data_IF_255837387141
#
_entry.id   IF_255837387141
#
_cell.length_a   1.000
_cell.length_b   1.000
_cell.length_c   1.000
_cell.angle_alpha   90.00
_cell.angle_beta   90.00
_cell.angle_gamma   90.00
#
_symmetry.space_group_name_H-M   'P 1'
#
loop_
_entity.id
_entity.type
_entity.pdbx_description
1 polymer ?
#
# COMPACT_ATOMS: atom_id res chain seq x y z
N UNK A 1 -18.18 -1.84 5.39
CA UNK A 1 -18.08 -2.60 4.28
C UNK A 1 -18.40 -4.19 4.50
N UNK A 2 -18.83 -4.75 4.01
CA UNK A 2 -19.29 -6.59 4.58
C UNK A 2 -18.21 -7.80 3.95
N UNK A 3 -17.47 -8.54 5.16
CA UNK A 3 -17.08 -9.69 4.71
C UNK A 3 -17.69 -10.80 4.60
N UNK A 4 -18.04 -11.03 3.68
CA UNK A 4 -19.06 -12.42 2.88
C UNK A 4 -17.82 -13.70 3.03
N UNK A 5 -18.53 -14.67 3.57
CA UNK A 5 -17.82 -15.83 3.12
C UNK A 5 -18.28 -16.38 1.64
N UNK A 6 -16.73 -17.16 1.08
CA UNK A 6 -16.78 -17.41 0.14
C UNK A 6 -17.52 -18.86 0.01
N UNK A 7 -18.70 -19.17 -1.29
CA UNK A 7 -19.50 -20.11 -1.62
C UNK A 7 -20.09 -20.67 -0.61
N UNK A 8 -20.94 -19.57 0.65
CA UNK A 8 -21.26 -20.26 1.52
C UNK A 8 -23.26 -19.85 1.40
N UNK A 9 -23.49 -19.36 0.36
CA UNK A 9 -25.32 -18.90 0.47
C UNK A 9 -25.55 -17.95 0.62
N UNK A 10 -24.84 -17.01 1.22
CA UNK A 10 -24.83 -15.85 1.79
C UNK A 10 -24.98 -15.42 2.88
N UNK A 11 -23.36 -16.09 3.49
CA UNK A 11 -23.12 -15.97 5.42
C UNK A 11 -21.77 -14.70 5.14
N UNK A 12 -22.25 -13.93 5.89
CA UNK A 12 -21.25 -12.68 6.51
C UNK A 12 -20.71 -12.83 7.86
N UNK A 13 -19.57 -12.04 8.06
CA UNK A 13 -18.81 -11.64 9.49
C UNK A 13 -20.14 -10.85 10.02
N UNK A 14 -20.19 -10.96 11.62
CA UNK A 14 -21.51 -10.44 12.23
C UNK A 14 -20.83 -11.07 13.62
N UNK A 15 -21.30 -9.80 14.12
CA UNK A 15 -21.49 -10.00 15.64
C UNK A 15 -22.81 -10.97 16.25
N UNK A 16 -22.73 -11.39 17.05
CA UNK A 16 -24.20 -12.44 17.73
C UNK A 16 -24.85 -11.42 18.45
N UNK A 17 -25.97 -11.19 18.28
CA UNK A 17 -27.21 -10.56 18.69
C UNK A 17 -27.24 -10.96 19.64
N UNK A 18 -26.82 -9.67 20.86
CA UNK A 18 -27.99 -10.14 22.41
C UNK A 18 -26.85 -10.49 23.48
N UNK A 19 -25.26 -9.76 23.33
CA UNK A 19 -24.08 -9.99 24.41
C UNK A 19 -23.83 -8.68 24.57
N UNK A 20 -23.50 -8.67 25.95
CA UNK A 20 -23.05 -7.70 26.56
C UNK A 20 -21.82 -7.68 26.58
N UNK A 21 -20.83 -6.92 26.31
CA UNK A 21 -19.41 -6.71 26.08
C UNK A 21 -18.62 -8.41 25.91
N UNK A 22 -17.33 -8.45 25.15
CA UNK A 22 -17.38 -9.80 24.56
C UNK A 22 -17.85 -10.15 23.49
N UNK A 23 -18.34 -9.43 22.45
CA UNK A 23 -19.18 -10.04 21.63
C UNK A 23 -18.48 -11.11 21.01
N UNK A 24 -19.45 -12.45 20.97
CA UNK A 24 -18.70 -12.99 20.13
C UNK A 24 -19.16 -13.23 18.38
N UNK A 25 -17.57 -13.16 17.62
CA UNK A 25 -17.88 -12.97 16.15
C UNK A 25 -18.04 -14.28 15.62
N UNK A 26 -19.44 -14.26 14.75
CA UNK A 26 -19.73 -15.50 14.30
C UNK A 26 -20.22 -15.05 12.71
N UNK A 27 -20.66 -16.42 11.85
CA UNK A 27 -21.40 -16.22 10.74
C UNK A 27 -22.83 -15.87 10.89
N UNK A 28 -23.31 -14.85 9.94
CA UNK A 28 -24.97 -14.73 9.52
C UNK A 28 -24.83 -14.46 8.26
N UNK A 29 -26.24 -14.62 8.20
CA UNK A 29 -26.80 -14.29 6.42
C UNK A 29 -26.65 -12.66 6.55
N UNK A 30 -26.81 -12.46 4.99
CA UNK A 30 -27.43 -10.92 4.61
C UNK A 30 -28.44 -10.47 4.95
N UNK A 31 -28.88 -9.85 5.86
CA UNK A 31 -29.90 -8.77 6.25
C UNK A 31 -29.38 -7.61 6.77
N UNK A 32 -30.53 -6.94 6.83
CA UNK A 32 -30.00 -5.09 6.89
C UNK A 32 -29.86 -4.74 8.30
N UNK A 33 -29.87 -6.10 9.13
CA UNK A 33 -29.13 -5.40 10.75
C UNK A 33 -27.54 -4.87 10.49
N UNK A 34 -27.47 -4.15 11.10
CA UNK A 34 -26.32 -3.04 11.51
C UNK A 34 -24.73 -4.05 12.21
N UNK A 35 -24.86 -5.09 12.78
CA UNK A 35 -24.16 -5.79 13.53
C UNK A 35 -23.07 -6.68 12.42
N UNK A 36 -23.39 -6.16 11.00
CA UNK A 36 -22.82 -7.27 10.01
C UNK A 36 -21.96 -5.90 9.05
N UNK A 37 -21.79 -4.40 10.04
CA UNK A 37 -21.28 -4.02 9.31
C UNK A 37 -20.00 -3.69 10.00
N UNK A 38 -18.73 -3.24 8.54
CA UNK A 38 -17.67 -3.17 9.60
C UNK A 38 -16.58 -2.33 8.45
N UNK A 39 -15.85 -1.41 9.63
CA UNK A 39 -14.95 -0.68 9.48
C UNK A 39 -13.88 -0.82 9.20
N UNK A 40 -12.56 -0.84 8.20
CA UNK A 40 -11.37 -1.04 8.61
C UNK A 40 -10.70 0.46 9.78
N UNK A 41 -9.84 0.16 10.49
CA UNK A 41 -9.10 1.06 10.28
C UNK A 41 -7.65 0.82 10.07
N UNK A 42 -7.41 1.76 8.72
CA UNK A 42 -5.94 1.08 8.40
C UNK A 42 -4.57 1.59 9.21
N UNK A 43 -3.74 0.99 9.47
CA UNK A 43 -2.46 1.14 9.61
C UNK A 43 -1.55 1.66 8.40
N UNK A 44 -1.47 3.36 7.88
CA UNK A 44 -0.88 3.30 6.80
C UNK A 44 0.54 2.92 6.65
N UNK A 45 1.55 2.60 7.55
CA UNK A 45 2.76 2.58 8.00
C UNK A 45 3.44 0.99 7.15
N UNK A 46 1.69 0.08 7.52
CA UNK A 46 2.20 -1.68 7.02
C UNK A 46 1.36 -1.79 6.55
N UNK A 47 0.23 -1.34 6.05
CA UNK A 47 -1.10 -1.54 5.47
C UNK A 47 -1.50 -2.56 6.08
N UNK A 48 -1.65 -2.83 7.63
CA UNK A 48 -2.10 -3.76 8.40
C UNK A 48 -3.75 -2.75 9.14
N UNK A 49 -4.77 -3.66 9.44
CA UNK A 49 -6.14 -3.02 9.81
C UNK A 49 -6.60 -3.52 11.50
N UNK A 50 -7.22 -2.87 12.03
CA UNK A 50 -8.24 -3.42 12.75
C UNK A 50 -9.29 -3.41 11.71
N UNK A 51 -10.39 -4.58 12.44
CA UNK A 51 -11.95 -4.80 12.22
C UNK A 51 -13.18 -4.39 13.00
N UNK A 52 -13.22 -3.29 12.83
CA UNK A 52 -13.85 -2.03 14.06
C UNK A 52 -15.56 -2.63 13.05
N UNK A 53 -15.57 -2.78 14.56
CA UNK A 53 -17.64 -3.05 14.59
C UNK A 53 -18.27 -1.87 14.57
N UNK A 54 -19.12 -1.47 13.29
CA UNK A 54 -19.46 -0.02 13.13
C UNK A 54 -20.87 0.27 14.36
N UNK A 55 -21.36 -1.08 14.81
CA UNK A 55 -22.58 -1.51 16.17
C UNK A 55 -21.96 -1.23 17.02
N UNK A 56 -20.41 -1.38 17.72
CA UNK A 56 -20.13 -1.04 18.88
C UNK A 56 -18.68 -0.34 18.83
N UNK A 57 -18.23 -0.23 17.99
CA UNK A 57 -17.06 0.31 17.95
C UNK A 57 -15.55 -0.24 18.40
N UNK A 58 -16.31 -1.52 18.70
CA UNK A 58 -14.90 -2.42 19.14
C UNK A 58 -14.30 -3.07 18.06
N UNK A 59 -12.93 -3.90 18.09
CA UNK A 59 -11.88 -4.46 17.49
C UNK A 59 -12.01 -5.88 17.37
N UNK A 60 -12.53 -7.01 16.60
CA UNK A 60 -11.87 -7.91 16.58
C UNK A 60 -10.27 -8.25 16.58
N UNK A 61 -10.47 -9.14 18.01
CA UNK A 61 -9.11 -9.94 18.59
C UNK A 61 -9.12 -11.03 18.41
N UNK A 62 -7.52 -11.43 18.06
CA UNK A 62 -7.31 -13.02 18.27
C UNK A 62 -7.06 -13.68 19.31
N UNK A 63 -7.74 -14.02 20.06
CA UNK A 63 -6.78 -14.78 21.25
C UNK A 63 -6.89 -16.41 21.45
N UNK A 64 -4.95 -16.69 21.93
CA UNK A 64 -4.86 -17.84 21.52
C UNK A 64 -5.23 -18.76 22.63
N UNK A 65 -5.43 -20.20 21.91
CA UNK A 65 -6.02 -21.15 23.26
C UNK A 65 -4.98 -22.34 23.21
N UNK A 66 -5.37 -23.56 23.98
CA UNK A 66 -4.81 -24.38 24.45
C UNK A 66 -4.88 -25.21 23.04
N UNK A 67 -5.65 -25.09 21.84
CA UNK A 67 -5.77 -25.78 21.09
C UNK A 67 -5.53 -24.97 19.75
N UNK A 68 -5.67 -25.89 18.98
CA UNK A 68 -5.20 -25.29 17.39
C UNK A 68 -5.63 -24.10 16.87
N UNK A 69 -6.84 -23.85 17.25
CA UNK A 69 -7.73 -22.53 16.78
C UNK A 69 -7.53 -21.43 17.92
N UNK A 70 -7.38 -19.98 17.76
CA UNK A 70 -7.50 -18.90 18.29
C UNK A 70 -9.27 -18.61 18.65
N UNK A 71 -9.73 -18.18 19.69
CA UNK A 71 -11.15 -17.63 19.58
C UNK A 71 -11.26 -16.32 19.42
N UNK A 72 -12.04 -15.79 18.86
CA UNK A 72 -12.01 -14.05 17.89
C UNK A 72 -13.34 -13.82 19.32
N UNK A 73 -12.55 -12.33 20.00
CA UNK A 73 -13.30 -11.31 20.85
C UNK A 73 -13.45 -10.12 20.32
N UNK A 74 -14.48 -9.38 20.96
CA UNK A 74 -14.43 -8.07 20.35
C UNK A 74 -14.24 -7.49 21.87
N UNK A 75 -13.25 -6.39 21.55
CA UNK A 75 -12.52 -5.45 22.59
C UNK A 75 -12.38 -4.22 22.23
N UNK A 76 -12.39 -3.28 23.33
CA UNK A 76 -11.84 -1.60 22.76
C UNK A 76 -10.53 -2.02 21.92
N UNK A 77 -10.55 -0.94 20.92
CA UNK A 77 -9.64 -1.21 19.87
C UNK A 77 -8.34 -0.52 20.67
N UNK A 78 -6.71 -1.22 19.84
CA UNK A 78 -5.80 -1.04 20.97
C UNK A 78 -4.32 -1.07 20.06
N UNK A 79 -4.63 -1.43 18.47
CA UNK A 79 -3.59 -1.16 17.83
C UNK A 79 -2.96 -2.58 17.97
N UNK A 80 -2.92 -3.48 18.87
CA UNK A 80 -2.34 -4.58 18.96
C UNK A 80 -2.16 -5.45 18.21
N UNK A 81 -1.11 -6.40 18.07
CA UNK A 81 -0.92 -7.26 16.88
C UNK A 81 -2.19 -7.93 16.81
N UNK A 82 -2.29 -8.76 17.45
CA UNK A 82 -3.65 -9.14 17.82
C UNK A 82 -4.92 -8.91 17.79
N UNK A 83 -5.42 -7.90 17.57
CA UNK A 83 -6.61 -7.25 17.09
C UNK A 83 -5.94 -6.49 15.37
N UNK A 84 -4.31 -6.41 14.82
CA UNK A 84 -4.78 -6.40 13.97
C UNK A 84 -4.21 -7.58 12.70
N UNK A 85 -4.89 -7.17 11.24
CA UNK A 85 -5.40 -7.97 10.63
C UNK A 85 -4.45 -7.41 9.31
N UNK A 86 -4.24 -8.49 8.25
CA UNK A 86 -3.83 -8.12 6.57
C UNK A 86 -4.69 -9.02 6.00
N UNK A 87 -5.01 -8.32 4.78
CA UNK A 87 -5.35 -9.42 3.69
C UNK A 87 -4.24 -9.82 2.75
N UNK A 88 -4.44 -11.28 2.70
CA UNK A 88 -3.75 -12.10 1.93
C UNK A 88 -4.53 -12.54 0.48
N UNK A 89 -4.55 -12.21 -0.65
CA UNK A 89 -4.80 -12.85 -1.87
C UNK A 89 -5.30 -13.82 -1.94
N UNK A 90 -5.96 -15.17 -1.90
CA UNK A 90 -6.30 -16.26 -2.09
C UNK A 90 -7.06 -16.72 -3.90
N UNK A 91 -7.34 -17.44 -4.27
CA UNK A 91 -7.47 -17.95 -5.58
C UNK A 91 -8.85 -16.81 -6.34
N UNK A 92 -8.59 -16.62 -7.37
CA UNK A 92 -9.75 -15.83 -7.76
C UNK A 92 -9.69 -13.96 -7.18
N UNK A 93 -10.88 -13.72 -6.76
CA UNK A 93 -11.13 -12.61 -6.33
C UNK A 93 -11.14 -12.64 -4.70
N UNK A 94 -10.61 -13.84 -3.87
CA UNK A 94 -10.74 -13.76 -2.66
C UNK A 94 -9.71 -13.73 -1.88
N UNK A 95 -10.09 -13.38 -0.29
CA UNK A 95 -9.18 -12.68 0.26
C UNK A 95 -8.88 -13.88 1.55
N UNK A 96 -7.92 -14.03 2.24
CA UNK A 96 -7.89 -14.53 3.39
C UNK A 96 -7.60 -13.26 3.94
N UNK A 97 -8.10 -13.71 5.52
CA UNK A 97 -7.47 -12.16 6.33
C UNK A 97 -6.86 -13.00 7.48
N UNK A 98 -5.39 -12.27 7.18
CA UNK A 98 -4.92 -12.99 8.72
C UNK A 98 -4.29 -12.41 9.81
N UNK A 99 -4.07 -12.82 11.32
CA UNK A 99 -4.04 -11.97 12.18
C UNK A 99 -2.26 -11.74 12.08
N UNK A 100 -1.70 -10.47 12.72
CA UNK A 100 -0.77 -10.20 12.69
C UNK A 100 0.19 -10.52 13.62
N UNK A 101 -0.17 -11.50 14.50
CA UNK A 101 0.40 -11.89 15.79
C UNK A 101 0.75 -13.05 15.08
N UNK A 102 -0.23 -14.17 15.66
CA UNK A 102 -0.46 -15.87 15.41
C UNK A 102 -0.30 -16.09 14.17
N UNK A 103 -0.47 -15.05 12.65
CA UNK A 103 -0.57 -15.33 11.18
C UNK A 103 -1.36 -16.55 10.77
N UNK A 104 -2.43 -16.63 11.81
CA UNK A 104 -3.66 -17.54 11.29
C UNK A 104 -4.41 -16.79 10.64
N UNK A 105 -5.47 -17.73 9.65
CA UNK A 105 -6.40 -17.02 9.32
C UNK A 105 -7.65 -16.66 9.80
N UNK A 106 -8.68 -15.88 9.44
CA UNK A 106 -9.93 -15.81 9.96
C UNK A 106 -11.28 -16.81 9.11
N UNK A 107 -11.42 -17.43 10.26
CA UNK A 107 -12.27 -18.56 9.21
C UNK A 107 -13.53 -19.03 10.02
N UNK A 108 -14.72 -19.12 9.20
CA UNK A 108 -16.01 -20.12 10.44
C UNK A 108 -15.37 -21.52 10.52
N UNK A 109 -15.91 -21.64 12.42
CA UNK A 109 -15.87 -22.52 12.25
C UNK A 109 -16.07 -23.84 11.66
N UNK A 110 -15.13 -25.04 11.61
CA UNK A 110 -16.01 -26.51 10.84
C UNK A 110 -15.71 -26.41 9.30
N UNK A 111 -14.80 -25.26 9.03
CA UNK A 111 -14.33 -25.56 7.46
C UNK A 111 -14.98 -25.74 6.69
N UNK A 112 -16.00 -26.84 6.40
CA UNK A 112 -16.64 -27.14 5.51
C UNK A 112 -18.02 -26.33 5.54
N UNK A 113 -18.09 -24.85 4.56
CA UNK A 113 -18.97 -23.77 3.92
C UNK A 113 -20.38 -24.33 4.26
N UNK A 114 -20.28 -25.43 3.52
CA UNK A 114 -21.91 -25.99 3.34
C UNK A 114 -22.27 -26.60 4.75
N UNK A 115 -21.65 -26.55 5.78
CA UNK A 115 -22.41 -27.14 6.91
C UNK A 115 -22.58 -25.49 7.57
N UNK A 116 -22.38 -24.37 7.34
CA UNK A 116 -22.24 -23.17 8.72
C UNK A 116 -23.59 -22.74 8.48
N UNK A 117 -24.22 -22.62 9.72
CA UNK A 117 -25.21 -21.86 10.50
C UNK A 117 -25.09 -20.70 10.95
N UNK A 118 -26.49 -20.20 10.67
CA UNK A 118 -26.11 -19.10 11.40
C UNK A 118 -26.25 -19.05 12.64
N UNK A 119 -25.30 -18.34 13.68
CA UNK A 119 -24.54 -17.93 14.46
C UNK A 119 -22.99 -18.77 14.86
N UNK A 120 -22.75 -20.10 13.99
CA UNK A 120 -21.33 -20.58 14.11
C UNK A 120 -20.33 -19.84 14.27
N UNK A 121 -19.85 -19.69 15.27
CA UNK A 121 -18.50 -19.06 15.52
C UNK A 121 -17.45 -18.82 14.58
N UNK A 122 -16.93 -17.07 14.57
CA UNK A 122 -15.48 -17.86 13.67
C UNK A 122 -14.20 -17.36 15.16
N UNK A 123 -13.46 -18.52 14.03
CA UNK A 123 -12.52 -18.46 14.62
C UNK A 123 -11.03 -17.94 13.86
N UNK A 124 -9.69 -17.97 14.58
CA UNK A 124 -8.45 -17.85 13.96
C UNK A 124 -7.73 -18.93 13.69
N UNK A 125 -7.54 -19.52 12.55
CA UNK A 125 -6.97 -21.26 12.71
C UNK A 125 -5.53 -21.46 11.46
N UNK A 126 -4.54 -22.13 11.28
CA UNK A 126 -3.89 -22.46 10.35
C UNK A 126 -4.17 -21.82 9.03
N UNK A 127 -3.98 -21.30 8.27
CA UNK A 127 -4.03 -20.94 7.16
C UNK A 127 -4.04 -21.93 5.70
N UNK A 128 -5.38 -21.97 5.19
CA UNK A 128 -5.39 -23.24 4.32
C UNK A 128 -5.96 -23.02 2.84
N UNK A 129 -5.38 -22.42 1.98
CA UNK A 129 -5.80 -22.03 0.96
C UNK A 129 -7.10 -22.95 -0.06
N UNK A 130 -7.46 -23.80 -0.22
CA UNK A 130 -8.59 -24.81 -0.18
C UNK A 130 -9.79 -24.80 0.51
N UNK A 131 -9.28 -24.31 1.57
CA UNK A 131 -10.74 -23.85 3.11
C UNK A 131 -11.45 -22.96 2.63
N UNK A 132 -12.41 -23.17 2.14
CA UNK A 132 -14.01 -21.93 1.63
C UNK A 132 -14.08 -21.36 3.11
N UNK A 133 -14.03 -22.06 4.04
CA UNK A 133 -14.28 -21.49 5.31
C UNK A 133 -13.50 -20.07 5.53
N UNK A 134 -12.08 -20.20 5.17
CA UNK A 134 -10.99 -18.97 5.43
C UNK A 134 -11.16 -18.01 4.25
N UNK A 135 -11.68 -18.17 3.06
CA UNK A 135 -11.92 -17.24 2.19
C UNK A 135 -12.90 -16.35 2.00
N UNK A 136 -12.61 -15.01 1.80
CA UNK A 136 -13.82 -13.96 1.88
C UNK A 136 -13.80 -13.22 1.11
N UNK A 137 -14.40 -12.64 0.61
CA UNK A 137 -15.18 -11.76 -0.07
C UNK A 137 -15.41 -10.46 0.63
N UNK A 138 -14.77 -9.06 0.01
CA UNK A 138 -15.82 -7.60 -0.04
C UNK A 138 -17.02 -8.07 -0.76
N UNK A 139 -18.11 -7.33 0.22
CA UNK A 139 -19.58 -6.92 -0.72
C UNK A 139 -19.28 -5.97 -1.35
N UNK A 140 -20.59 -5.24 -2.17
CA UNK A 140 -20.74 -4.33 -2.91
C UNK A 140 -20.29 -3.12 -2.03
N UNK A 141 -18.74 -2.81 -2.95
CA UNK A 141 -17.70 -1.66 -2.08
C UNK A 141 -16.56 -1.32 -2.38
N UNK A 142 -15.56 -1.29 -1.93
CA UNK A 142 -13.97 -0.60 -2.29
C UNK A 142 -13.18 -1.78 -2.98
N UNK A 143 -13.72 -2.89 -3.38
CA UNK A 143 -12.94 -3.86 -3.47
C UNK A 143 -11.41 -3.48 -4.18
N UNK A 144 -11.36 -2.56 -5.19
CA UNK A 144 -9.76 -1.77 -5.08
C UNK A 144 -9.07 -1.71 -4.07
N UNK A 145 -10.02 -0.37 -3.28
CA UNK A 145 -9.07 -0.47 -1.58
C UNK A 145 -8.25 -1.15 -0.90
N UNK A 146 -8.89 -2.68 -0.65
CA UNK A 146 -8.89 -3.88 -0.42
C UNK A 146 -7.68 -4.42 -0.67
N UNK A 147 -7.82 -4.59 -2.06
CA UNK A 147 -6.77 -4.90 -2.77
C UNK A 147 -5.65 -4.12 -3.47
N UNK A 148 -5.21 -2.87 -2.69
CA UNK A 148 -4.43 -1.77 -3.04
C UNK A 148 -3.88 -2.05 -1.26
N UNK A 149 -4.81 -2.17 -0.21
CA UNK A 149 -4.17 -3.02 1.19
C UNK A 149 -3.68 -4.20 0.78
N UNK A 150 -4.22 -5.08 0.35
CA UNK A 150 -3.46 -6.60 -0.06
C UNK A 150 -1.78 -6.37 -0.57
N UNK A 151 -1.85 -5.21 -1.31
CA UNK A 151 -0.66 -5.22 -2.20
C UNK A 151 0.15 -4.33 -1.42
N UNK A 152 -0.12 -3.47 -0.92
CA UNK A 152 0.56 -2.31 0.06
C UNK A 152 1.54 -3.32 1.37
N UNK A 153 0.64 -3.99 1.92
CA UNK A 153 1.41 -4.78 2.87
C UNK A 153 2.11 -5.66 2.91
N UNK A 154 2.28 -6.32 1.22
CA UNK A 154 2.92 -7.49 0.54
C UNK A 154 4.14 -6.36 -0.04
N UNK A 155 4.14 -5.12 -0.42
CA UNK A 155 5.31 -4.28 -0.40
C UNK A 155 5.73 -4.18 0.53
N UNK A 156 5.08 -3.57 1.68
CA UNK A 156 6.13 -3.58 3.35
C UNK A 156 6.79 -4.46 3.76
N UNK A 157 6.08 -5.53 3.13
CA UNK A 157 6.63 -7.33 3.81
C UNK A 157 8.07 -7.13 3.05
N UNK A 158 7.97 -6.87 1.34
CA UNK A 158 8.90 -7.44 0.52
C UNK A 158 10.12 -6.28 0.46
N UNK A 159 10.01 -5.33 1.37
CA UNK A 159 10.81 -3.94 1.44
C UNK A 159 11.71 -4.72 2.54
N UNK A 160 11.01 -5.02 4.04
CA UNK A 160 11.77 -5.82 5.12
C UNK A 160 12.41 -7.11 4.80
N UNK A 161 11.82 -7.95 3.75
CA UNK A 161 12.97 -9.24 3.19
C UNK A 161 12.25 -9.18 1.99
N UNK A 162 13.20 -8.92 1.19
CA UNK A 162 13.51 -9.27 -0.27
C UNK A 162 12.99 -10.55 -0.44
N UNK A 163 13.40 -11.65 -0.06
CA UNK A 163 12.87 -13.38 -0.33
C UNK A 163 11.53 -13.29 -0.70
N UNK A 164 10.48 -12.87 0.28
CA UNK A 164 9.27 -12.65 -0.13
C UNK A 164 8.54 -12.12 -1.35
N UNK A 165 9.71 -11.84 -2.26
CA UNK A 165 9.05 -11.06 -3.20
C UNK A 165 9.99 -11.15 -4.85
N UNK A 166 9.04 -11.23 -5.64
CA UNK A 166 10.18 -11.17 -7.23
C UNK A 166 9.66 -10.70 -8.16
N UNK A 167 9.86 -9.65 -8.75
CA UNK A 167 9.76 -8.87 -9.77
C UNK A 167 9.80 -9.62 -11.57
N UNK A 168 9.00 -9.87 -12.78
CA UNK A 168 9.77 -10.54 -13.74
C UNK A 168 8.95 -9.26 -14.45
N UNK A 169 10.02 -8.51 -15.59
CA UNK A 169 9.76 -7.38 -16.38
C UNK A 169 9.74 -7.76 -17.68
N UNK A 170 8.11 -7.36 -18.01
CA UNK A 170 7.58 -7.73 -19.68
C UNK A 170 7.80 -6.64 -20.87
N UNK A 171 7.96 -5.80 -20.33
CA UNK A 171 8.21 -4.43 -21.27
C UNK A 171 8.66 -2.96 -20.58
N UNK A 172 8.83 -2.33 -21.48
CA UNK A 172 9.66 -1.04 -21.24
C UNK A 172 9.11 0.24 -22.48
N UNK A 173 8.21 1.35 -21.70
CA UNK A 173 8.40 2.18 -22.26
C UNK A 173 9.61 2.77 -22.80
N UNK A 174 9.56 3.69 -23.52
CA UNK A 174 10.98 4.30 -24.02
C UNK A 174 10.82 5.54 -22.62
N UNK A 175 12.17 5.79 -22.65
CA UNK A 175 12.56 7.10 -21.86
C UNK A 175 11.99 8.57 -21.86
N UNK A 176 11.02 8.99 -22.01
CA UNK A 176 10.39 10.06 -21.61
C UNK A 176 10.59 11.59 -20.59
N UNK A 177 10.48 12.44 -20.71
CA UNK A 177 10.36 13.38 -19.88
C UNK A 177 8.79 13.24 -19.25
N UNK A 178 8.88 13.19 -17.50
CA UNK A 178 7.05 13.44 -16.93
C UNK A 178 7.12 14.94 -16.87
N UNK A 179 6.02 15.38 -16.54
CA UNK A 179 5.50 16.43 -16.25
C UNK A 179 6.22 17.01 -14.87
N UNK A 180 6.38 18.66 -15.12
CA UNK A 180 7.78 18.87 -14.30
C UNK A 180 6.37 19.27 -13.17
N UNK A 181 7.32 18.80 -11.88
CA UNK A 181 6.48 19.15 -10.54
C UNK A 181 7.80 20.44 -9.47
N UNK A 182 7.10 21.06 -8.91
CA UNK A 182 7.62 22.17 -8.17
C UNK A 182 8.83 20.95 -7.48
N UNK A 183 10.16 21.83 -7.75
CA UNK A 183 11.44 20.83 -6.70
C UNK A 183 11.57 21.80 -5.74
N UNK A 184 11.24 22.86 -5.25
CA UNK A 184 11.46 23.50 -4.28
C UNK A 184 9.84 24.41 -3.98
N UNK A 185 9.67 25.06 -2.95
CA UNK A 185 8.78 26.10 -2.12
C UNK A 185 8.88 27.16 -3.07
N UNK A 186 7.58 27.75 -2.92
CA UNK A 186 7.41 28.98 -4.14
C UNK A 186 8.28 30.24 -3.45
N UNK A 187 9.08 30.84 -3.53
CA UNK A 187 9.58 32.96 -3.32
C UNK A 187 8.86 33.42 -4.01
N UNK A 188 8.17 35.35 -3.24
CA UNK A 188 8.33 35.94 -4.28
C UNK A 188 8.87 37.51 -4.07
N UNK A 189 9.28 38.08 -5.16
CA UNK A 189 9.97 38.89 -4.45
C UNK A 189 9.76 40.28 -4.36
N UNK A 190 9.21 40.53 -3.12
CA UNK A 190 7.99 41.79 -2.72
C UNK A 190 9.58 42.99 -3.14
N UNK A 191 10.80 43.00 -3.09
CA UNK A 191 11.33 44.37 -3.70
C UNK A 191 11.65 45.32 -4.57
N UNK A 192 12.28 46.38 -4.55
CA UNK A 192 12.29 47.06 -5.67
C UNK A 192 12.99 46.48 -7.06
N UNK A 193 13.93 45.39 -6.24
CA UNK A 193 15.47 45.11 -7.29
C UNK A 193 15.31 43.63 -7.40
N UNK A 194 16.02 43.44 -8.24
CA UNK A 194 15.80 42.01 -9.09
C UNK A 194 16.98 41.19 -7.57
N UNK A 195 16.76 40.10 -6.99
CA UNK A 195 16.90 39.51 -6.31
C UNK A 195 17.68 38.36 -6.45
N UNK A 196 18.58 37.72 -6.01
CA UNK A 196 19.15 36.21 -6.24
C UNK A 196 18.83 35.54 -5.66
N UNK A 197 18.75 33.96 -6.13
CA UNK A 197 18.39 32.68 -5.29
C UNK A 197 19.49 31.91 -5.77
N UNK A 198 19.92 31.10 -4.55
CA UNK A 198 20.86 29.83 -4.61
C UNK A 198 19.65 28.86 -4.31
N UNK A 199 19.65 27.94 -5.45
CA UNK A 199 18.92 26.08 -4.70
C UNK A 199 20.10 25.17 -4.58
N UNK A 200 19.72 24.40 -3.24
CA UNK A 200 20.48 23.19 -3.21
C UNK A 200 19.95 22.14 -3.40
N UNK A 201 20.68 21.39 -4.18
CA UNK A 201 19.74 19.83 -4.68
C UNK A 201 20.30 19.24 -3.55
N UNK A 202 18.58 18.91 -2.74
CA UNK A 202 18.63 17.87 -1.55
C UNK A 202 17.87 16.73 -1.43
N UNK A 203 17.19 16.39 -2.39
CA UNK A 203 16.44 14.90 -2.83
C UNK A 203 16.16 14.87 -3.93
N UNK A 204 16.59 13.41 -4.72
CA UNK A 204 16.13 12.65 -6.36
C UNK A 204 15.06 11.88 -5.84
N UNK A 205 13.83 12.06 -5.09
CA UNK A 205 12.71 11.25 -5.22
C UNK A 205 11.54 11.12 -6.49
N UNK A 206 11.03 10.08 -6.42
CA UNK A 206 9.85 9.94 -7.67
C UNK A 206 9.45 8.54 -8.42
N UNK A 207 9.83 7.79 -7.48
CA UNK A 207 9.37 6.62 -8.11
C UNK A 207 7.95 6.42 -7.90
N UNK A 208 6.99 6.01 -8.65
CA UNK A 208 5.79 5.94 -8.41
C UNK A 208 5.39 4.37 -9.35
N UNK A 209 4.21 3.57 -9.08
CA UNK A 209 3.12 2.74 -9.40
C UNK A 209 1.77 2.72 -9.62
N UNK A 210 1.13 2.19 -10.78
CA UNK A 210 -0.01 1.98 -11.00
C UNK A 210 -1.36 1.19 -10.13
N UNK A 211 -0.22 0.52 -9.28
CA UNK A 211 -1.10 -0.42 -8.11
C UNK A 211 -0.58 -0.53 -6.96
N UNK A 212 -1.72 0.16 -5.77
CA UNK A 212 -0.88 0.70 -4.72
C UNK A 212 -1.00 1.88 -3.88
N UNK A 213 -0.43 2.74 -2.81
CA UNK A 213 -0.18 3.60 -2.76
C UNK A 213 1.46 3.85 -3.26
N UNK A 214 1.46 5.00 -3.65
CA UNK A 214 2.92 5.16 -4.26
C UNK A 214 3.93 5.06 -3.57
N UNK A 215 5.33 4.57 -3.82
CA UNK A 215 6.58 4.07 -3.65
C UNK A 215 7.25 5.77 -3.15
N UNK A 216 7.03 6.65 -2.60
CA UNK A 216 7.17 7.75 -2.53
C UNK A 216 8.61 7.86 -1.88
N UNK A 217 9.67 7.69 -2.40
CA UNK A 217 11.02 7.59 -1.40
C UNK A 217 11.83 8.62 -1.44
N UNK A 218 11.27 9.27 0.20
CA UNK A 218 12.66 10.06 0.36
C UNK A 218 13.90 9.40 0.39
N UNK A 219 14.72 9.41 0.02
CA UNK A 219 16.49 9.04 -0.20
C UNK A 219 16.98 8.99 1.19
N UNK A 220 16.32 9.37 2.40
CA UNK A 220 17.46 9.25 3.46
C UNK A 220 17.03 8.42 4.56
N UNK A 221 16.33 7.37 4.38
CA UNK A 221 16.89 6.11 5.19
C UNK A 221 16.63 4.67 4.38
N UNK A 222 17.77 3.86 4.30
CA UNK A 222 18.44 2.93 3.58
C UNK A 222 17.29 1.44 3.36
N UNK A 223 15.79 1.51 3.83
CA UNK A 223 15.49 0.49 3.86
C UNK A 223 13.90 0.06 2.78
N UNK A 224 13.94 1.39 1.81
CA UNK A 224 13.24 1.31 0.22
C UNK A 224 14.40 1.05 -0.60
N UNK A 225 14.94 1.26 -0.77
CA UNK A 225 15.91 0.68 -1.96
C UNK A 225 15.65 -0.58 -2.81
N UNK A 226 15.26 -1.48 -2.18
CA UNK A 226 15.15 -3.19 -2.19
C UNK A 226 13.97 -3.52 -3.37
N UNK A 227 12.77 -3.15 -2.84
CA UNK A 227 11.88 -3.29 -4.18
C UNK A 227 11.88 -2.84 -5.92
N UNK A 228 12.58 -1.18 -5.01
CA UNK A 228 13.10 -0.22 -6.56
C UNK A 228 14.52 -1.09 -7.28
N UNK A 229 15.54 -1.66 -5.89
CA UNK A 229 16.48 -2.82 -7.06
C UNK A 229 15.96 -3.25 -7.68
N UNK A 230 15.04 -4.31 -7.27
CA UNK A 230 14.26 -5.37 -7.98
C UNK A 230 14.23 -4.85 -9.65
N UNK A 231 13.11 -3.97 -9.15
CA UNK A 231 13.12 -3.46 -10.87
C UNK A 231 13.80 -2.91 -11.56
N UNK A 232 14.44 -2.63 -10.98
CA UNK A 232 16.09 -1.89 -11.78
C UNK A 232 16.78 -2.86 -12.17
N UNK A 233 17.39 -3.74 -11.61
CA UNK A 233 17.80 -4.93 -11.47
C UNK A 233 17.52 -5.51 -13.16
N UNK A 234 15.94 -5.61 -13.36
CA UNK A 234 15.75 -6.11 -14.69
C UNK A 234 15.60 -5.31 -15.88
N UNK A 235 15.65 -3.91 -16.12
CA UNK A 235 15.75 -2.87 -17.26
C UNK A 235 16.86 -3.72 -17.95
N UNK A 236 16.53 -3.17 -19.00
CA UNK A 236 17.30 -3.64 -20.31
C UNK A 236 18.45 -2.46 -20.68
N UNK A 237 18.38 -1.44 -20.18
CA UNK A 237 18.52 0.22 -20.82
C UNK A 237 20.20 -0.15 -20.17
N UNK A 238 21.42 0.17 -20.60
CA UNK A 238 22.58 0.64 -20.59
C UNK A 238 22.42 2.48 -19.82
N UNK A 239 21.34 2.45 -19.13
CA UNK A 239 20.79 3.53 -18.60
C UNK A 239 21.91 3.83 -16.80
N UNK A 240 22.44 4.60 -16.55
CA UNK A 240 22.63 4.47 -15.03
C UNK A 240 21.22 5.00 -14.33
N UNK A 241 20.54 3.75 -13.57
CA UNK A 241 19.35 3.88 -12.46
C UNK A 241 20.03 5.05 -11.30
N UNK A 242 19.61 5.92 -10.66
CA UNK A 242 20.12 6.74 -9.37
C UNK A 242 20.48 5.90 -8.45
N UNK A 243 21.69 5.32 -8.94
CA UNK A 243 21.84 4.33 -7.36
C UNK A 243 22.86 5.77 -6.89
N UNK A 244 22.47 5.29 -4.76
CA UNK A 244 23.13 6.49 -4.40
C UNK A 244 24.32 6.56 -3.60
N UNK A 245 24.98 6.61 -4.87
CA UNK A 245 26.23 6.52 -4.39
C UNK A 245 27.63 7.20 -5.49
N UNK A 246 27.24 7.69 -6.48
CA UNK A 246 27.67 8.96 -6.98
C UNK A 246 26.68 10.15 -7.40
N UNK A 247 26.75 11.50 -6.59
CA UNK A 247 27.07 12.40 -6.48
C UNK A 247 27.36 13.20 -6.05
N UNK A 248 28.95 13.75 -6.04
CA UNK A 248 29.59 14.65 -5.59
C UNK A 248 29.06 15.67 -6.54
N UNK A 249 29.05 16.83 -5.08
CA UNK A 249 29.24 18.34 -5.72
C UNK A 249 27.41 18.73 -5.56
N UNK A 250 27.26 19.84 -4.80
CA UNK A 250 26.08 20.48 -4.44
C UNK A 250 26.16 21.75 -5.49
N UNK A 251 25.46 20.80 -6.38
CA UNK A 251 25.11 21.85 -7.84
C UNK A 251 24.74 23.12 -8.07
N UNK A 252 25.04 24.29 -6.88
CA UNK A 252 24.37 25.80 -6.78
C UNK A 252 23.97 26.47 -8.10
N UNK A 253 22.60 26.34 -8.58
CA UNK A 253 21.94 27.16 -9.40
C UNK A 253 21.93 28.36 -8.84
N UNK A 254 22.07 29.36 -9.44
CA UNK A 254 21.60 31.07 -9.05
C UNK A 254 21.05 31.86 -9.87
N UNK A 255 19.81 31.89 -9.92
CA UNK A 255 18.68 32.75 -10.80
C UNK A 255 18.37 33.94 -9.75
N UNK A 256 17.75 34.77 -11.10
CA UNK A 256 17.53 36.18 -10.52
C UNK A 256 16.27 36.36 -10.53
N UNK A 257 15.23 36.73 -10.30
CA UNK A 257 14.18 37.25 -9.80
C UNK A 257 13.61 38.32 -10.04
N UNK A 258 12.73 38.78 -10.59
CA UNK A 258 12.38 40.21 -11.01
C UNK A 258 11.39 40.62 -9.82
N UNK A 259 11.47 42.22 -9.45
CA UNK A 259 10.66 42.59 -8.65
C UNK A 259 9.42 42.46 -9.09
N UNK A 260 8.49 42.03 -7.54
CA UNK A 260 6.63 41.57 -8.91
C UNK A 260 6.79 39.79 -8.80
N UNK A 261 7.71 39.55 -9.29
CA UNK A 261 7.42 38.04 -10.09
C UNK A 261 7.76 37.26 -8.61
N UNK A 262 7.13 35.62 -8.68
CA UNK A 262 7.54 34.76 -8.23
C UNK A 262 8.56 33.65 -8.90
N UNK A 263 9.01 33.14 -7.84
CA UNK A 263 10.44 32.10 -8.62
C UNK A 263 10.08 30.68 -7.34
N UNK A 264 10.82 29.50 -8.84
CA UNK A 264 10.74 28.25 -8.28
C UNK A 264 11.30 27.34 -9.61
N UNK A 265 11.65 26.38 -8.34
CA UNK A 265 12.45 25.52 -9.62
C UNK A 265 11.58 24.13 -10.05
N UNK A 266 11.02 23.96 -11.14
CA UNK A 266 10.89 22.92 -11.43
C UNK A 266 11.47 21.73 -11.79
N UNK A 267 11.67 20.10 -10.98
CA UNK A 267 12.11 18.92 -11.61
C UNK A 267 11.32 18.65 -12.89
N UNK A 268 11.75 18.83 -13.79
CA UNK A 268 11.77 17.94 -15.11
C UNK A 268 12.41 16.45 -15.10
N UNK A 269 12.18 15.70 -14.82
CA UNK A 269 12.41 14.07 -14.57
C UNK A 269 12.29 13.76 -15.44
N UNK A 270 13.22 12.79 -16.39
CA UNK A 270 13.08 11.70 -17.40
C UNK A 270 12.81 10.16 -16.68
N UNK A 271 11.83 10.02 -16.88
CA UNK A 271 11.95 8.72 -16.77
C UNK A 271 11.02 7.34 -16.80
N UNK A 272 11.35 6.38 -17.36
CA UNK A 272 10.77 4.89 -17.82
C UNK A 272 9.85 4.13 -17.10
N UNK A 273 8.82 4.01 -18.24
CA UNK A 273 7.31 2.72 -17.27
C UNK A 273 8.26 1.39 -17.65
N UNK A 274 8.38 0.74 -16.46
CA UNK A 274 8.20 -0.65 -16.66
C UNK A 274 7.21 -1.86 -15.75
N UNK A 275 7.00 -2.41 -17.33
CA UNK A 275 5.25 -3.07 -17.09
C UNK A 275 5.89 -3.87 -16.66
N UNK A 276 5.42 -4.93 -15.45
CA UNK A 276 5.90 -6.11 -15.40
C UNK A 276 4.98 -6.86 -14.22
N UNK A 277 5.30 -8.42 -13.67
CA UNK A 277 4.31 -8.92 -12.79
C UNK A 277 5.10 -9.15 -11.92
N UNK A 278 4.72 -8.30 -10.04
CA UNK A 278 5.11 -8.90 -9.10
C UNK A 278 4.43 -10.24 -8.90
N UNK A 279 5.32 -11.08 -8.10
CA UNK A 279 5.02 -12.60 -7.20
C UNK A 279 5.47 -12.23 -6.01
N UNK A 280 4.20 -12.47 -5.00
CA UNK A 280 4.23 -11.91 -3.64
C UNK A 280 4.29 -13.56 -3.07
N UNK A 281 5.07 -14.09 -1.96
CA UNK A 281 4.78 -15.08 -1.30
C UNK A 281 4.81 -15.09 0.28
N UNK A 282 3.59 -14.57 0.65
CA UNK A 282 3.74 -13.71 2.31
C UNK A 282 2.98 -15.11 3.22
N UNK A 283 4.03 -15.02 4.32
CA UNK A 283 3.58 -16.12 5.29
C UNK A 283 3.40 -17.57 4.87
N UNK A 284 4.21 -18.06 3.71
CA UNK A 284 4.87 -19.25 3.44
C UNK A 284 4.07 -20.51 2.77
N UNK A 285 2.45 -19.78 2.80
CA UNK A 285 1.39 -20.46 1.83
C UNK A 285 1.43 -21.02 0.53
N UNK A 286 1.36 -19.89 -0.31
CA UNK A 286 1.31 -20.01 -1.69
C UNK A 286 2.23 -18.34 -2.39
N UNK A 287 1.71 -18.56 -3.68
CA UNK A 287 2.44 -16.89 -4.12
C UNK A 287 1.14 -16.53 -5.21
N UNK A 288 0.67 -15.36 -5.05
CA UNK A 288 0.16 -14.63 -5.62
C UNK A 288 0.68 -13.52 -6.79
N UNK A 289 0.16 -13.16 -7.70
CA UNK A 289 0.82 -12.20 -8.56
C UNK A 289 -0.12 -11.20 -9.02
N UNK A 290 0.68 -10.06 -9.33
CA UNK A 290 -0.21 -8.75 -9.78
C UNK A 290 0.92 -7.74 -10.97
N UNK A 291 -0.31 -7.81 -11.92
CA UNK A 291 0.42 -6.82 -13.05
C UNK A 291 0.47 -5.41 -11.91
N UNK A 292 1.99 -4.64 -12.91
CA UNK A 292 2.12 -3.62 -11.99
C UNK A 292 2.94 -2.80 -13.19
N UNK A 293 2.31 -1.35 -13.46
CA UNK A 293 3.68 -0.51 -13.86
C UNK A 293 4.35 0.51 -13.27
N UNK A 294 5.59 0.38 -13.03
CA UNK A 294 6.25 1.44 -12.25
C UNK A 294 6.97 2.19 -13.23
N UNK A 295 7.32 3.59 -12.38
CA UNK A 295 7.37 4.43 -13.17
C UNK A 295 8.78 4.66 -12.48
N UNK A 296 10.14 4.50 -13.30
CA UNK A 296 11.63 4.37 -12.95
C UNK A 296 12.51 5.66 -13.32
N UNK A 297 12.20 6.83 -12.20
CA UNK A 297 13.29 8.08 -12.53
C UNK A 297 14.65 7.94 -12.91
N UNK A 298 15.40 8.56 -14.33
CA UNK A 298 16.51 8.09 -14.75
C UNK A 298 17.39 9.36 -14.53
N UNK A 299 18.51 9.57 -14.14
CA UNK A 299 19.53 10.49 -14.44
C UNK A 299 20.05 11.14 -16.07
N UNK A 300 19.70 9.80 -16.71
CA UNK A 300 19.86 10.28 -18.38
C UNK A 300 19.59 8.67 -18.87
N UNK A 301 19.02 9.70 -20.06
CA UNK A 301 18.11 8.12 -21.46
C UNK A 301 18.63 8.75 -22.64
N UNK A 302 18.67 8.42 -23.58
CA UNK A 302 18.19 8.80 -25.05
C UNK A 302 18.71 10.37 -25.24
N UNK A 303 19.64 10.82 -24.59
CA UNK A 303 20.28 12.12 -24.72
C UNK A 303 19.57 13.29 -23.82
N UNK A 304 18.44 12.62 -23.37
CA UNK A 304 16.94 13.57 -22.07
C UNK A 304 18.10 13.15 -20.85
N UNK A 305 18.08 13.71 -19.86
CA UNK A 305 18.97 14.19 -18.41
C UNK A 305 17.66 14.77 -17.50
N UNK A 306 17.71 14.60 -16.59
CA UNK A 306 17.32 15.03 -15.01
C UNK A 306 17.11 16.04 -14.88
N UNK A 307 16.55 17.36 -14.80
CA UNK A 307 17.22 18.69 -14.61
C UNK A 307 16.45 19.27 -14.10
N UNK A 308 17.10 20.16 -13.32
CA UNK A 308 16.22 21.61 -12.37
C UNK A 308 16.11 22.67 -13.54
N UNK A 309 15.14 23.46 -13.51
CA UNK A 309 15.01 23.96 -14.12
C UNK A 309 14.03 25.88 -13.03
N UNK A 310 15.25 26.74 -13.65
CA UNK A 310 14.84 28.03 -12.24
C UNK A 310 13.54 28.75 -13.37
N UNK A 311 12.48 28.95 -12.68
CA UNK A 311 11.49 29.73 -13.15
C UNK A 311 11.20 30.94 -12.36
N UNK A 312 10.18 31.83 -13.42
CA UNK A 312 9.98 33.10 -12.62
C UNK A 312 8.58 33.56 -13.34
N UNK A 313 7.74 33.93 -12.79
CA UNK A 313 6.40 34.75 -13.64
C UNK A 313 5.80 35.69 -12.54
N UNK A 314 5.37 36.64 -12.94
CA UNK A 314 4.46 37.27 -12.31
C UNK A 314 3.07 36.72 -11.53
N UNK A 315 2.95 35.20 -11.77
CA UNK A 315 1.92 34.31 -11.37
C UNK A 315 2.41 33.27 -10.56
N UNK A 316 1.58 33.13 -9.33
CA UNK A 316 2.57 31.72 -8.47
C UNK A 316 2.29 30.32 -9.54
N UNK A 317 3.06 29.31 -9.59
CA UNK A 317 2.72 28.03 -10.29
C UNK A 317 2.04 27.29 -9.51
N UNK A 318 1.17 26.69 -10.20
CA UNK A 318 0.21 25.59 -9.92
C UNK A 318 0.62 24.82 -9.37
N UNK A 319 0.78 24.58 -8.12
CA UNK A 319 1.79 23.74 -7.65
C UNK A 319 0.90 23.49 -6.30
N UNK A 320 0.76 21.54 -6.05
CA UNK A 320 0.30 21.54 -4.89
C UNK A 320 1.56 20.99 -4.35
N UNK A 321 1.49 21.50 -3.05
CA UNK A 321 2.62 20.85 -1.56
C UNK A 321 1.66 19.91 -1.38
#
# INVERSE_FOLDING_TARGET
>A
MRLHLSGSGGFVLALHPGALSNQQVVVDRVDDGQNRFWKLSVNRADATFEIVSKSTGTCVGSQPTAERYDVLVTANCQNKGSQRWYFNPGPGNKLMVRNVDSGKCLAAFGADVRNSRVGDPVIATPCQLEARGQLWLVGSGPYSAVWDLAIDHAANTCQKSTDTCTWNAESEAPAAPLPGSCGSEVWYNDTPYPLDHVFTRTKTTGYSNEVGSELEVGFETGAVGSLIAKVTAKLKVSAKVVWSNSHSEAEQTKFTVKPGEYGWYELAKVAQKVTGTWTFGIGGLHTWTVRDTVTVPLEHANGLTTIYVAKSSPTPPRCSF
#
